data_IF_434716494447
#
_entry.id   IF_434716494447
#
_cell.length_a   1.000
_cell.length_b   1.000
_cell.length_c   1.000
_cell.angle_alpha   90.00
_cell.angle_beta   90.00
_cell.angle_gamma   90.00
#
_symmetry.space_group_name_H-M   'P 1'
#
loop_
_entity.id
_entity.type
_entity.pdbx_description
1 polymer ?
#
# COMPACT_ATOMS: atom_id res chain seq x y z
N UNK A 1 -0.10 24.04 1.99
CA UNK A 1 0.35 22.59 1.51
C UNK A 1 -0.68 21.53 1.56
N UNK A 2 -0.82 21.32 0.19
CA UNK A 2 -1.72 20.26 -0.40
C UNK A 2 -1.43 18.76 0.50
N UNK A 3 -1.97 17.74 1.29
CA UNK A 3 -1.75 16.61 1.85
C UNK A 3 -2.46 15.41 0.59
N UNK A 4 -1.66 14.47 0.60
CA UNK A 4 -2.26 13.64 0.26
C UNK A 4 -3.80 12.95 0.48
N UNK A 5 -4.07 13.17 2.27
CA UNK A 5 -5.21 12.82 2.64
C UNK A 5 -6.36 13.87 2.16
N UNK A 6 -6.16 14.88 1.63
CA UNK A 6 -6.97 15.98 1.16
C UNK A 6 -8.25 15.94 0.41
N UNK A 7 -7.86 14.93 -0.45
CA UNK A 7 -8.54 15.01 -1.52
C UNK A 7 -9.04 13.75 -1.74
N UNK A 8 -8.16 12.60 -0.78
CA UNK A 8 -8.10 11.05 -0.82
C UNK A 8 -9.30 10.47 -0.74
N UNK A 9 -9.83 9.31 -1.00
CA UNK A 9 -10.95 9.17 -1.22
C UNK A 9 -12.35 9.70 -0.78
N UNK A 10 -12.30 10.79 -1.01
CA UNK A 10 -13.95 11.33 -1.40
C UNK A 10 -14.21 10.70 -2.41
N UNK A 11 -15.57 9.88 -2.07
CA UNK A 11 -16.47 9.17 -2.74
C UNK A 11 -16.43 7.56 -3.08
N UNK A 12 -14.93 7.16 -1.87
CA UNK A 12 -14.75 6.15 -2.16
C UNK A 12 -15.71 5.09 -1.89
N UNK A 13 -16.12 4.04 -2.03
CA UNK A 13 -17.06 3.16 -1.17
C UNK A 13 -16.89 1.76 -2.06
N UNK A 14 -16.48 0.58 -1.01
CA UNK A 14 -16.74 -0.83 -1.19
C UNK A 14 -17.54 -1.32 -0.79
N UNK A 15 -18.26 -1.88 -1.38
CA UNK A 15 -19.17 -3.02 -0.33
C UNK A 15 -18.41 -4.22 0.57
N UNK A 16 -19.30 -4.64 1.30
CA UNK A 16 -18.64 -5.68 1.96
C UNK A 16 -18.35 -6.68 1.44
N UNK A 17 -19.18 -7.12 0.19
CA UNK A 17 -19.33 -8.18 -0.55
C UNK A 17 -17.78 -8.22 -1.43
N UNK A 18 -17.41 -6.94 -1.83
CA UNK A 18 -16.41 -6.87 -2.44
C UNK A 18 -14.66 -6.65 -1.69
N UNK A 19 -15.23 -6.56 -0.61
CA UNK A 19 -14.23 -6.44 -0.06
C UNK A 19 -13.66 -8.07 0.87
N UNK A 20 -14.82 -8.48 0.69
CA UNK A 20 -14.85 -9.99 1.29
C UNK A 20 -14.28 -10.83 -0.15
N UNK A 21 -14.66 -10.67 -0.94
CA UNK A 21 -13.99 -11.52 -2.54
C UNK A 21 -12.82 -11.20 -2.80
N UNK A 22 -12.27 -9.49 -2.17
CA UNK A 22 -10.71 -9.46 -2.54
C UNK A 22 -9.95 -10.19 -1.44
N UNK A 23 -10.40 -10.41 -0.06
CA UNK A 23 -9.56 -11.38 1.00
C UNK A 23 -9.49 -12.54 0.68
N UNK A 24 -11.14 -13.08 -0.51
CA UNK A 24 -10.92 -14.65 -0.24
C UNK A 24 -10.23 -14.80 -1.45
N UNK A 25 -9.85 -13.96 -2.47
CA UNK A 25 -9.34 -14.01 -4.19
C UNK A 25 -8.02 -14.06 -3.78
N UNK A 26 -7.37 -13.34 -2.18
CA UNK A 26 -6.40 -12.70 -2.08
C UNK A 26 -4.82 -13.41 -2.50
N UNK A 27 -4.93 -14.93 -2.62
CA UNK A 27 -3.31 -15.69 -2.81
C UNK A 27 -3.34 -15.87 -4.26
N UNK A 28 -4.85 -16.08 -4.69
CA UNK A 28 -4.57 -15.91 -5.87
C UNK A 28 -3.74 -14.31 -7.17
N UNK A 29 -4.43 -13.29 -5.97
CA UNK A 29 -4.39 -11.77 -6.81
C UNK A 29 -2.68 -12.05 -6.26
N UNK A 30 -2.10 -12.05 -5.00
CA UNK A 30 -0.91 -12.23 -4.75
C UNK A 30 0.43 -13.21 -5.80
N UNK A 31 -0.18 -13.99 -5.86
CA UNK A 31 0.48 -15.15 -7.10
C UNK A 31 0.40 -14.77 -8.28
N UNK A 32 -0.66 -14.06 -9.00
CA UNK A 32 -0.37 -13.15 -9.98
C UNK A 32 0.29 -12.07 -10.10
N UNK A 33 0.13 -11.07 -9.38
CA UNK A 33 1.26 -9.98 -9.07
C UNK A 33 2.76 -10.13 -9.43
N UNK A 34 3.01 -11.11 -8.37
CA UNK A 34 4.26 -11.50 -8.40
C UNK A 34 4.72 -12.15 -9.56
N UNK A 35 4.04 -13.46 -10.48
CA UNK A 35 4.22 -13.55 -11.62
C UNK A 35 4.40 -12.42 -12.66
N UNK A 36 3.49 -11.48 -12.73
CA UNK A 36 3.74 -10.39 -13.52
C UNK A 36 4.84 -9.69 -13.51
N UNK A 37 4.88 -9.14 -12.12
CA UNK A 37 6.33 -8.43 -11.78
C UNK A 37 7.64 -8.98 -12.09
N UNK A 38 7.56 -10.18 -11.71
CA UNK A 38 8.62 -10.99 -12.08
C UNK A 38 9.03 -11.33 -13.51
N UNK A 39 8.35 -11.14 -14.71
CA UNK A 39 8.28 -11.13 -15.57
C UNK A 39 8.88 -10.11 -16.34
N UNK A 40 8.95 -9.03 -15.75
CA UNK A 40 9.29 -7.98 -16.58
C UNK A 40 10.86 -7.51 -16.58
N UNK A 41 11.08 -7.43 -17.59
CA UNK A 41 12.56 -6.98 -18.06
C UNK A 41 13.25 -5.99 -17.42
N UNK A 42 12.83 -5.03 -17.06
CA UNK A 42 12.80 -4.09 -15.70
C UNK A 42 12.96 -4.06 -14.72
N UNK A 43 12.59 -5.41 -14.05
CA UNK A 43 12.27 -5.77 -12.48
C UNK A 43 13.56 -5.56 -11.36
N UNK A 44 14.92 -5.79 -11.70
CA UNK A 44 15.94 -5.60 -11.52
C UNK A 44 16.49 -4.08 -11.35
N UNK A 45 15.45 -3.07 -12.05
CA UNK A 45 15.96 -1.88 -11.81
C UNK A 45 14.65 -1.20 -10.78
N UNK A 46 13.46 -1.66 -11.18
CA UNK A 46 12.40 -1.35 -10.01
C UNK A 46 12.68 -1.50 -9.16
N UNK A 47 13.24 -2.44 -8.82
CA UNK A 47 13.29 -3.16 -7.44
C UNK A 47 14.90 -2.68 -6.53
N UNK A 48 15.41 -1.64 -7.83
CA UNK A 48 16.71 -1.34 -6.97
C UNK A 48 17.98 -2.78 -6.54
N UNK A 49 18.04 -3.41 -7.37
CA UNK A 49 18.65 -4.67 -7.30
C UNK A 49 18.84 -5.60 -6.23
N UNK A 50 17.64 -5.17 -5.19
CA UNK A 50 16.87 -6.41 -4.09
C UNK A 50 16.49 -7.36 -5.02
N UNK A 51 16.87 -8.45 -3.86
CA UNK A 51 16.72 -9.71 -4.06
C UNK A 51 15.05 -9.99 -4.24
N UNK A 52 14.24 -10.45 -5.12
CA UNK A 52 12.85 -10.57 -5.49
C UNK A 52 12.27 -11.26 -4.62
N UNK A 53 12.63 -11.79 -3.71
CA UNK A 53 11.95 -12.18 -2.30
C UNK A 53 11.46 -10.79 -0.93
N UNK A 54 12.16 -10.13 -1.18
CA UNK A 54 11.91 -8.86 -0.58
C UNK A 54 10.44 -8.07 -1.50
N UNK A 55 10.32 -8.50 -2.60
CA UNK A 55 9.50 -7.69 -3.86
C UNK A 55 7.85 -8.59 -3.10
N UNK A 56 7.85 -10.14 -2.88
CA UNK A 56 7.07 -11.07 -2.95
C UNK A 56 6.82 -10.67 -1.56
N UNK A 57 7.35 -10.17 0.29
CA UNK A 57 7.45 -10.06 0.87
C UNK A 57 6.24 -8.60 1.24
N UNK A 58 6.51 -7.77 0.35
CA UNK A 58 5.97 -6.70 0.36
C UNK A 58 4.87 -6.56 -0.20
N UNK A 59 4.45 -7.63 -1.70
CA UNK A 59 3.59 -7.32 -2.34
C UNK A 59 2.41 -8.18 -1.15
N UNK A 60 3.00 -9.10 -0.29
CA UNK A 60 2.13 -10.20 0.77
C UNK A 60 1.32 -9.18 2.06
N UNK A 61 2.33 -7.91 2.20
CA UNK A 61 1.83 -7.19 3.25
C UNK A 61 1.18 -6.38 3.12
N UNK A 62 1.30 -6.11 1.23
CA UNK A 62 0.20 -4.87 0.69
C UNK A 62 -1.32 -5.63 0.58
N UNK A 63 -1.01 -6.84 0.26
CA UNK A 63 -2.72 -7.51 -0.11
C UNK A 63 -3.15 -7.68 1.61
N UNK A 64 -2.47 -7.46 2.81
CA UNK A 64 -3.34 -7.53 4.09
C UNK A 64 -3.58 -6.53 4.24
N UNK A 65 -2.56 -5.57 3.94
CA UNK A 65 -2.92 -3.98 4.76
C UNK A 65 -4.28 -3.40 4.02
N UNK A 66 -4.24 -3.65 2.41
CA UNK A 66 -5.54 -3.30 1.65
C UNK A 66 -6.78 -4.16 1.77
N UNK A 67 -6.82 -4.99 2.21
CA UNK A 67 -7.51 -6.17 2.60
C UNK A 67 -8.58 -5.31 3.45
N UNK A 68 -7.34 -5.28 4.82
CA UNK A 68 -8.03 -4.10 6.20
C UNK A 68 -8.68 -2.74 5.52
N UNK A 69 -7.75 -2.05 4.94
CA UNK A 69 -8.58 -1.04 4.49
C UNK A 69 -9.96 -0.81 3.42
N UNK A 70 -9.99 -1.75 2.90
CA UNK A 70 -11.55 -2.22 2.42
C UNK A 70 -12.13 -2.78 3.14
N UNK A 71 -12.44 -3.68 4.20
CA UNK A 71 -13.18 -4.03 5.17
C UNK A 71 -13.62 -2.65 5.99
N UNK A 72 -12.60 -1.46 6.40
CA UNK A 72 -13.38 -0.60 6.85
C UNK A 72 -13.27 0.76 6.58
N UNK A 73 -13.42 0.62 5.08
CA UNK A 73 -13.30 1.81 4.53
C UNK A 73 -12.50 3.17 5.18
N UNK A 74 -11.19 2.70 5.36
CA UNK A 74 -10.86 3.60 6.41
C UNK A 74 -9.45 4.64 5.12
N UNK A 75 -10.13 5.02 4.10
CA UNK A 75 -9.38 5.21 2.99
C UNK A 75 -8.28 6.92 3.63
N UNK A 76 -8.91 7.01 4.97
CA UNK A 76 -7.39 8.53 5.43
C UNK A 76 -6.71 8.02 6.11
N UNK A 77 -6.46 6.59 6.51
CA UNK A 77 -5.58 5.89 6.94
C UNK A 77 -4.69 5.53 5.66
N UNK A 78 -5.85 4.67 4.90
CA UNK A 78 -4.65 4.43 3.64
C UNK A 78 -3.80 6.02 3.01
N UNK A 79 -4.55 7.08 2.80
CA UNK A 79 -3.63 8.44 2.71
C UNK A 79 -2.61 8.90 3.28
N UNK A 80 -2.51 8.55 4.55
CA UNK A 80 -1.47 8.91 5.34
C UNK A 80 -0.55 8.00 5.66
N UNK A 81 -0.58 6.66 5.18
CA UNK A 81 -0.08 5.44 5.11
C UNK A 81 1.46 6.19 4.10
N UNK A 82 0.83 6.40 2.67
CA UNK A 82 0.93 6.18 1.84
C UNK A 82 2.68 7.12 1.34
N UNK A 83 2.80 7.88 2.20
CA UNK A 83 4.05 8.70 2.05
C UNK A 83 4.93 8.19 2.74
N UNK A 84 4.73 7.13 3.68
CA UNK A 84 5.43 6.62 4.90
C UNK A 84 6.18 5.17 3.80
N UNK A 85 5.16 4.61 2.93
CA UNK A 85 5.60 3.60 2.17
C UNK A 85 6.09 4.00 1.22
N UNK A 86 6.25 4.97 0.56
CA UNK A 86 7.18 5.38 -0.23
C UNK A 86 8.68 6.03 0.14
N UNK A 87 8.56 6.06 1.17
CA UNK A 87 10.30 6.35 2.01
C UNK A 87 10.87 4.76 2.40
N UNK A 88 9.75 4.04 3.45
CA UNK A 88 10.61 2.77 3.22
C UNK A 88 10.71 1.79 2.05
N UNK A 89 10.10 2.50 1.37
CA UNK A 89 10.86 1.49 -0.29
C UNK A 89 12.24 1.91 -0.74
N UNK A 90 11.53 3.34 -0.82
CA UNK A 90 13.54 4.25 -1.47
C UNK A 90 14.61 4.84 -0.58
N UNK A 91 14.17 4.19 0.79
CA UNK A 91 15.13 4.04 1.86
C UNK A 91 16.13 2.61 1.68
N UNK A 92 15.49 1.44 0.91
CA UNK A 92 15.87 0.37 0.47
C UNK A 92 16.03 0.46 -1.25
N UNK A 93 16.68 1.42 -1.84
CA UNK A 93 16.75 1.64 -3.36
C UNK A 93 15.65 1.08 -4.01
N UNK A 94 14.47 0.90 -4.06
CA UNK A 94 13.27 0.64 -5.07
C UNK A 94 13.23 2.07 -5.93
N UNK A 95 13.38 1.89 -6.85
CA UNK A 95 12.52 2.57 -7.82
C UNK A 95 11.04 3.64 -7.35
N UNK A 96 11.07 4.77 -7.12
CA UNK A 96 9.62 5.36 -7.29
C UNK A 96 9.11 5.01 -8.32
N UNK A 97 9.32 4.51 -9.75
CA UNK A 97 8.67 4.02 -10.63
C UNK A 97 7.92 2.64 -10.18
N UNK A 98 8.64 1.96 -9.37
CA UNK A 98 8.33 0.71 -8.77
C UNK A 98 6.41 0.72 -8.53
N UNK A 99 6.07 1.36 -7.81
CA UNK A 99 4.79 1.95 -7.28
C UNK A 99 4.00 2.14 -7.90
N UNK A 100 3.62 2.97 -9.66
CA UNK A 100 3.03 2.62 -10.92
C UNK A 100 2.77 1.95 -11.11
N UNK A 101 3.77 0.63 -11.43
CA UNK A 101 3.89 -0.23 -12.16
C UNK A 101 3.60 -1.40 -11.22
N UNK A 102 4.02 -1.51 -10.04
CA UNK A 102 2.87 -2.91 -8.99
C UNK A 102 1.47 -2.25 -8.96
N UNK A 103 1.08 -1.42 -8.65
CA UNK A 103 -0.43 -0.27 -8.56
C UNK A 103 -1.07 -1.14 -9.82
N UNK A 104 -0.49 -1.12 -10.80
CA UNK A 104 -0.94 -1.18 -12.54
C UNK A 104 -1.53 -3.07 -12.41
N UNK A 105 -0.36 -3.31 -12.22
CA UNK A 105 -0.46 -4.99 -11.70
C UNK A 105 -1.13 -5.70 -11.05
N UNK A 106 -1.53 -5.24 -10.15
CA UNK A 106 -2.55 -5.24 -8.46
C UNK A 106 -3.83 -5.16 -9.37
N UNK A 107 -4.20 -3.77 -10.07
CA UNK A 107 -5.29 -4.08 -10.79
C UNK A 107 -6.03 -4.33 -12.10
N UNK A 108 -4.68 -5.21 -12.83
CA UNK A 108 -4.71 -6.14 -13.80
C UNK A 108 -5.32 -7.49 -13.06
N UNK A 109 -4.52 -7.82 -11.78
CA UNK A 109 -4.66 -9.03 -11.56
C UNK A 109 -6.70 -9.37 -10.65
N UNK A 110 -6.85 -7.90 -10.64
CA UNK A 110 -8.14 -7.73 -9.93
C UNK A 110 -9.20 -8.08 -10.69
N UNK A 111 -8.57 -7.17 -11.99
CA UNK A 111 -9.86 -7.52 -13.32
C UNK A 111 -10.06 -9.28 -13.73
N UNK A 112 -8.77 -9.86 -13.44
CA UNK A 112 -8.38 -11.21 -13.91
C UNK A 112 -9.00 -12.21 -13.13
N UNK A 113 -9.60 -11.97 -11.96
CA UNK A 113 -9.78 -12.73 -10.42
C UNK A 113 -10.94 -12.61 -10.19
N UNK A 114 -11.38 -11.56 -10.20
CA UNK A 114 -13.04 -10.69 -9.02
C UNK A 114 -14.32 -10.14 -9.99
N UNK A 115 -14.97 -10.43 -9.63
CA UNK A 115 -16.31 -10.04 -10.60
C UNK A 115 -16.19 -8.69 -10.83
N UNK A 116 -16.92 -8.57 -12.09
CA UNK A 116 -16.87 -7.01 -12.87
C UNK A 116 -17.41 -6.17 -11.30
N UNK A 117 -18.11 -6.18 -10.79
CA UNK A 117 -18.60 -5.53 -9.80
C UNK A 117 -17.79 -5.46 -8.64
N UNK A 118 -17.15 -6.24 -8.48
CA UNK A 118 -15.99 -6.14 -6.95
C UNK A 118 -14.82 -5.14 -7.51
N UNK A 119 -14.48 -5.68 -8.64
CA UNK A 119 -13.55 -4.51 -9.61
C UNK A 119 -13.32 -3.54 -10.01
N UNK A 120 -14.57 -2.99 -10.14
CA UNK A 120 -14.70 -1.57 -10.56
C UNK A 120 -14.41 -1.07 -9.40
N UNK A 121 -14.93 -1.23 -8.06
CA UNK A 121 -15.28 -0.67 -6.49
C UNK A 121 -13.87 -0.56 -6.07
N UNK A 122 -13.11 -1.65 -6.67
CA UNK A 122 -11.69 -1.82 -5.74
C UNK A 122 -10.45 -1.26 -6.42
N UNK A 123 -10.70 -0.70 -8.40
CA UNK A 123 -9.93 -0.05 -8.79
C UNK A 123 -10.24 1.08 -8.90
N UNK A 124 -11.04 1.74 -8.48
CA UNK A 124 -11.15 2.79 -8.04
C UNK A 124 -10.19 3.52 -7.05
N UNK A 125 -10.00 2.84 -5.98
CA UNK A 125 -8.99 2.98 -4.80
C UNK A 125 -7.78 2.70 -5.21
N UNK A 126 -7.32 1.99 -6.18
CA UNK A 126 -5.86 1.40 -6.71
C UNK A 126 -5.66 3.09 -7.96
N UNK A 127 -6.62 3.66 -8.48
CA UNK A 127 -6.88 4.64 -9.44
C UNK A 127 -6.46 6.04 -8.29
N UNK A 128 -6.97 5.92 -7.18
CA UNK A 128 -6.36 6.99 -6.22
C UNK A 128 -5.00 7.11 -5.72
N UNK A 129 -4.84 5.86 -5.42
CA UNK A 129 -3.36 5.50 -5.32
C UNK A 129 -2.40 6.03 -5.92
N UNK A 130 -2.50 5.81 -7.19
CA UNK A 130 -2.06 5.66 -8.30
C UNK A 130 -2.16 7.32 -8.49
N UNK A 131 -3.18 7.89 -8.60
CA UNK A 131 -3.42 9.43 -8.65
C UNK A 131 -2.75 10.40 -7.46
N UNK A 132 -2.30 9.69 -6.43
CA UNK A 132 -1.45 10.14 -5.16
C UNK A 132 -0.21 10.08 -5.44
N UNK A 133 0.59 9.37 -6.26
CA UNK A 133 2.21 9.36 -6.65
C UNK A 133 2.63 10.50 -6.39
N UNK A 134 2.77 11.59 -7.36
CA UNK A 134 3.76 12.82 -6.90
C UNK A 134 3.79 12.91 -5.67
N UNK A 135 2.29 13.41 -5.07
CA UNK A 135 1.81 14.01 -3.81
C UNK A 135 2.92 12.85 -2.92
N UNK A 136 2.74 11.98 -3.19
CA UNK A 136 3.45 10.96 -2.17
C UNK A 136 4.95 10.91 -2.17
N UNK A 137 5.46 10.92 -3.15
CA UNK A 137 7.06 11.28 -3.33
C UNK A 137 7.62 12.44 -2.32
N UNK A 138 6.75 13.58 -3.07
CA UNK A 138 6.84 14.52 -2.56
C UNK A 138 7.02 14.72 -0.71
N UNK A 139 6.00 14.09 -0.57
CA UNK A 139 5.58 14.12 0.93
C UNK A 139 6.39 13.32 1.40
N UNK A 140 7.07 12.12 0.72
CA UNK A 140 7.70 12.06 1.68
C UNK A 140 9.19 11.81 1.91
N UNK A 141 9.97 13.00 0.84
CA UNK A 141 10.96 13.93 1.29
C UNK A 141 10.69 15.22 1.91
N UNK A 142 9.67 15.84 2.23
CA UNK A 142 9.42 16.86 3.33
C UNK A 142 9.31 16.14 4.75
N UNK A 143 8.90 14.83 4.62
CA UNK A 143 8.52 13.95 6.26
C UNK A 143 9.79 14.30 6.62
N UNK A 144 11.13 14.44 5.87
CA UNK A 144 12.36 14.72 7.00
C UNK A 144 12.58 16.20 7.31
N UNK A 145 11.89 17.22 7.00
CA UNK A 145 12.27 18.46 6.97
C UNK A 145 11.63 19.03 8.17
N UNK A 146 10.11 18.77 8.26
CA UNK A 146 9.28 19.80 8.88
C UNK A 146 8.63 19.02 10.30
N UNK A 147 9.28 17.96 11.01
CA UNK A 147 8.55 17.29 12.22
C UNK A 147 9.15 17.65 12.83
N UNK A 148 8.86 18.83 13.86
CA UNK A 148 8.87 18.77 15.36
C UNK A 148 7.73 18.17 16.15
N UNK A 149 7.36 16.57 15.60
CA UNK A 149 6.74 16.01 16.58
C UNK A 149 7.72 15.16 17.38
N UNK A 150 7.43 14.85 18.79
CA UNK A 150 8.39 14.08 19.66
C UNK A 150 8.57 13.07 19.00
N UNK A 151 9.84 12.71 19.13
CA UNK A 151 10.30 11.45 18.52
C UNK A 151 9.74 10.20 18.93
N UNK A 152 8.97 10.52 20.36
CA UNK A 152 8.05 9.17 21.11
C UNK A 152 7.28 8.68 20.17
N UNK A 153 6.47 9.70 19.66
CA UNK A 153 5.24 9.28 18.67
C UNK A 153 5.63 9.43 17.32
N UNK A 154 6.57 9.30 16.64
CA UNK A 154 7.49 8.82 15.59
C UNK A 154 7.68 7.57 15.44
N UNK A 155 8.48 6.98 16.69
CA UNK A 155 8.48 5.82 17.13
C UNK A 155 7.33 4.72 17.00
N UNK A 156 6.23 5.38 17.76
CA UNK A 156 5.03 4.67 17.92
C UNK A 156 4.01 5.05 16.55
N UNK A 157 4.12 5.51 15.56
CA UNK A 157 3.25 5.91 14.73
C UNK A 157 3.93 4.68 13.81
N UNK A 158 5.79 4.83 13.62
CA UNK A 158 6.37 3.86 12.91
C UNK A 158 6.15 2.33 13.01
N UNK A 159 6.01 1.67 14.39
CA UNK A 159 5.62 0.34 14.87
C UNK A 159 4.48 0.66 14.65
N UNK A 160 3.37 1.18 14.86
CA UNK A 160 2.08 1.19 14.18
C UNK A 160 2.02 0.39 12.94
N UNK A 161 2.49 1.30 11.75
CA UNK A 161 2.24 1.33 10.43
C UNK A 161 3.36 -0.17 10.45
N UNK A 162 4.24 -0.50 11.24
CA UNK A 162 4.37 -1.74 10.94
C UNK A 162 3.98 -3.17 10.94
N UNK A 163 3.30 -2.77 12.49
CA UNK A 163 2.76 -3.94 13.11
C UNK A 163 1.13 -4.01 11.86
N UNK A 164 0.80 -2.79 11.37
CA UNK A 164 -0.35 -3.09 10.17
C UNK A 164 0.11 -3.81 9.20
N UNK A 165 1.27 -3.25 8.26
CA UNK A 165 1.99 -3.80 7.05
C UNK A 165 2.29 -5.44 7.45
N UNK A 166 2.49 -6.17 9.06
CA UNK A 166 2.73 -7.33 8.74
C UNK A 166 1.91 -8.14 9.45
N UNK A 167 0.36 -7.76 9.66
CA UNK A 167 -0.75 -7.58 9.87
C UNK A 167 -0.51 -9.00 11.69
N UNK A 168 0.03 -8.24 11.90
CA UNK A 168 0.81 -8.75 13.56
C UNK A 168 -0.37 -7.87 14.66
N UNK A 169 -1.41 -8.49 15.22
CA UNK A 169 -2.16 -7.99 16.32
C UNK A 169 -1.82 -7.98 17.62
N UNK A 170 -1.04 -8.56 17.62
CA UNK A 170 0.20 -8.86 18.98
C UNK A 170 1.38 -7.41 19.06
N UNK A 171 1.93 -7.51 18.14
CA UNK A 171 2.32 -6.21 18.08
C UNK A 171 1.66 -4.95 18.27
N UNK A 172 0.73 -4.81 17.73
CA UNK A 172 -0.23 -3.42 18.16
C UNK A 172 -0.72 -3.36 19.24
N UNK A 173 -1.16 -4.59 19.97
CA UNK A 173 -1.47 -4.82 21.57
C UNK A 173 -0.42 -3.95 22.53
N UNK A 174 1.11 -4.40 22.11
CA UNK A 174 2.10 -4.38 22.90
C UNK A 174 2.67 -2.53 22.49
N UNK A 175 2.17 -2.11 21.67
CA UNK A 175 2.31 -0.21 21.40
C UNK A 175 1.35 0.02 22.40
N UNK A 176 0.10 -0.29 22.38
CA UNK A 176 -1.03 0.85 23.10
C UNK A 176 -1.03 0.14 24.44
N UNK A 177 0.21 -0.36 25.35
CA UNK A 177 -0.31 -0.59 26.35
C UNK A 177 1.56 0.27 26.87
N UNK A 178 2.55 0.50 26.25
CA UNK A 178 3.25 1.75 26.92
C UNK A 178 2.62 3.01 26.13
#
# INVERSE_FOLDING_TARGET
MRRVSDDFGKGLNVSPEAALEFEIQGERLLKRVNELMSAREDISELVGMNPLYIMYDNNSNHLRFISNVLKLNDYDLLARTLPWVYKTYTSRNFSEDFFPEVLKTWMEAIREHLTSESSEQIIKVYEAMLSSHDLSVKSSEDALIGMNVDERWKVIEQKVVLALLKGSYRELQEIAID
#
